data_IF_010342455193
#
_entry.id   IF_010342455193
#
_cell.length_a   1.000
_cell.length_b   1.000
_cell.length_c   1.000
_cell.angle_alpha   90.00
_cell.angle_beta   90.00
_cell.angle_gamma   90.00
#
_symmetry.space_group_name_H-M   'P 1'
#
loop_
_entity.id
_entity.type
_entity.pdbx_description
1 polymer ?
#
# COMPACT_ATOMS: atom_id res chain seq x y z
N UNK A 1 14.38 0.77 -13.77
CA UNK A 1 12.96 1.69 -14.31
C UNK A 1 12.70 2.40 -13.41
N UNK A 2 12.38 4.15 -14.12
CA UNK A 2 12.03 4.68 -13.20
C UNK A 2 10.96 5.21 -13.38
N UNK A 3 10.23 5.90 -12.57
CA UNK A 3 8.64 6.52 -12.65
C UNK A 3 8.74 8.12 -12.40
N UNK A 4 8.75 8.84 -13.10
CA UNK A 4 8.83 10.44 -13.05
C UNK A 4 7.59 11.06 -13.29
N UNK A 5 7.48 11.65 -11.97
CA UNK A 5 5.63 12.86 -11.83
C UNK A 5 6.34 14.04 -12.55
N UNK A 6 5.54 14.07 -13.56
CA UNK A 6 5.84 15.35 -13.92
C UNK A 6 4.64 15.95 -14.32
N UNK A 7 4.90 17.61 -15.04
CA UNK A 7 3.45 18.54 -14.61
C UNK A 7 3.91 19.32 -16.20
N UNK A 8 2.22 19.30 -16.42
CA UNK A 8 1.92 20.17 -17.77
C UNK A 8 1.19 21.36 -17.46
N UNK A 9 1.55 22.84 -17.34
CA UNK A 9 1.18 23.40 -17.91
C UNK A 9 -0.34 23.60 -18.32
N UNK A 10 -1.47 23.79 -18.64
CA UNK A 10 -2.54 24.18 -19.61
C UNK A 10 -2.59 25.89 -19.02
N UNK A 11 -3.68 26.25 -20.25
CA UNK A 11 -3.88 27.88 -19.86
C UNK A 11 -4.56 27.98 -18.70
N UNK A 12 -4.92 27.61 -17.56
CA UNK A 12 -5.60 27.47 -16.61
C UNK A 12 -5.59 26.65 -15.39
N UNK A 13 -4.90 25.38 -15.52
CA UNK A 13 -4.69 24.36 -14.95
C UNK A 13 -3.34 23.47 -15.14
N UNK A 14 -2.41 23.21 -14.34
CA UNK A 14 -1.45 22.40 -14.43
C UNK A 14 -1.67 20.78 -14.03
N UNK A 15 -1.71 19.95 -15.05
CA UNK A 15 -2.39 18.69 -14.97
C UNK A 15 -0.90 17.38 -14.71
N UNK A 16 -1.13 16.88 -13.96
CA UNK A 16 0.13 16.14 -13.55
C UNK A 16 -0.36 14.55 -14.40
N UNK A 17 1.17 13.74 -14.53
CA UNK A 17 1.14 12.51 -15.39
C UNK A 17 2.62 12.08 -14.75
N UNK A 18 2.81 10.77 -15.01
CA UNK A 18 3.97 9.87 -14.91
C UNK A 18 3.99 9.69 -16.20
N UNK A 19 5.29 9.59 -16.12
CA UNK A 19 6.67 9.14 -17.35
C UNK A 19 7.00 8.17 -16.83
N UNK A 20 6.88 7.25 -17.53
CA UNK A 20 8.08 5.57 -17.67
C UNK A 20 8.07 4.63 -19.07
N UNK A 21 9.05 3.80 -18.63
CA UNK A 21 9.23 2.73 -19.31
C UNK A 21 8.77 1.42 -19.08
N UNK A 22 7.73 0.67 -20.06
CA UNK A 22 7.47 -0.28 -20.13
C UNK A 22 7.31 -1.73 -21.30
N UNK A 23 8.20 -2.35 -21.50
CA UNK A 23 8.30 -3.47 -22.34
C UNK A 23 8.88 -2.98 -23.62
N UNK A 24 10.20 -2.04 -23.31
CA UNK A 24 10.95 -1.06 -24.26
C UNK A 24 10.10 0.08 -25.01
N UNK A 25 9.22 0.53 -24.42
CA UNK A 25 7.85 1.75 -24.61
C UNK A 25 7.89 3.16 -24.32
N UNK A 26 7.96 4.03 -24.14
CA UNK A 26 7.71 5.34 -23.44
C UNK A 26 6.40 5.17 -23.47
N UNK A 27 5.74 5.59 -21.91
CA UNK A 27 4.35 5.54 -21.60
C UNK A 27 4.18 6.52 -20.78
N UNK A 28 3.08 7.52 -20.83
CA UNK A 28 2.28 8.40 -20.01
C UNK A 28 0.78 7.94 -19.94
N UNK A 29 0.43 7.90 -17.99
CA UNK A 29 0.10 8.16 -17.65
C UNK A 29 -0.54 9.54 -16.96
N UNK A 30 -1.40 10.03 -17.74
CA UNK A 30 -2.32 10.95 -16.90
C UNK A 30 -3.19 10.60 -15.73
N UNK A 31 -2.84 11.61 -14.46
CA UNK A 31 -3.65 10.86 -12.97
C UNK A 31 -5.07 11.72 -12.92
N UNK A 32 -5.36 12.50 -13.84
CA UNK A 32 -6.59 13.36 -13.41
C UNK A 32 -6.38 14.40 -12.55
N UNK A 33 -5.36 14.58 -11.93
CA UNK A 33 -5.00 15.64 -10.91
C UNK A 33 -4.54 16.86 -11.92
N UNK A 34 -5.00 17.60 -10.58
CA UNK A 34 -4.79 19.13 -11.56
C UNK A 34 -4.42 20.03 -10.11
N UNK A 35 -3.54 20.84 -10.09
CA UNK A 35 -2.53 22.05 -9.53
C UNK A 35 -3.20 23.54 -9.91
N UNK A 36 -3.47 24.37 -9.46
CA UNK A 36 -4.00 25.73 -9.83
C UNK A 36 -2.60 26.36 -10.12
N UNK A 37 -2.19 26.72 -11.51
CA UNK A 37 -1.55 27.98 -11.30
C UNK A 37 -1.01 28.95 -10.96
N UNK A 38 0.06 29.62 -10.34
CA UNK A 38 0.30 31.06 -10.34
C UNK A 38 -0.57 31.81 -10.76
N UNK A 39 -0.79 33.17 -10.78
CA UNK A 39 -1.50 34.31 -11.15
C UNK A 39 -0.84 35.00 -11.88
N UNK A 40 -1.08 35.85 -12.88
CA UNK A 40 -0.33 36.35 -13.43
C UNK A 40 -0.16 37.80 -12.90
N UNK A 41 -0.55 38.61 -11.77
CA UNK A 41 -0.78 39.23 -11.26
C UNK A 41 -1.20 38.57 -9.72
N UNK A 42 -0.26 38.32 -8.64
CA UNK A 42 -0.15 38.49 -7.13
C UNK A 42 0.62 36.64 -6.83
N UNK A 43 0.13 36.85 -5.79
CA UNK A 43 0.13 35.30 -5.44
C UNK A 43 -0.83 34.42 -4.77
N UNK A 44 -1.08 32.99 -5.01
CA UNK A 44 -1.46 31.91 -4.64
C UNK A 44 -2.43 32.33 -2.96
N UNK A 45 -3.83 32.34 -2.86
CA UNK A 45 -3.87 32.35 -1.20
C UNK A 45 -3.50 31.03 -1.03
N UNK A 46 -3.68 31.08 0.48
CA UNK A 46 -2.75 29.91 1.43
C UNK A 46 -3.73 28.91 0.99
N UNK A 47 -4.93 28.72 0.86
CA UNK A 47 -5.91 27.75 0.72
C UNK A 47 -4.83 27.15 -0.84
N UNK A 48 -5.19 27.95 -1.89
CA UNK A 48 -5.30 27.15 -3.35
C UNK A 48 -3.47 26.54 -2.89
N UNK A 49 -2.57 27.33 -2.36
CA UNK A 49 -1.40 26.52 -2.05
C UNK A 49 -1.66 25.03 -1.24
N UNK A 50 -2.58 25.12 0.09
CA UNK A 50 -2.58 23.78 0.89
C UNK A 50 -3.10 23.00 0.03
N UNK A 51 -3.95 23.11 -0.94
CA UNK A 51 -4.69 22.49 -1.79
C UNK A 51 -3.84 22.00 -3.07
N UNK A 52 -2.96 22.65 -3.77
CA UNK A 52 -1.99 22.25 -4.37
C UNK A 52 -0.64 21.17 -3.61
N UNK A 53 -0.25 21.25 -2.31
CA UNK A 53 0.52 20.21 -1.63
C UNK A 53 -0.12 19.76 -1.37
N UNK A 54 -1.36 18.96 -0.99
CA UNK A 54 -2.25 17.42 -1.20
C UNK A 54 -2.57 16.96 -2.36
N UNK A 55 -2.23 17.58 -3.27
CA UNK A 55 -2.43 16.74 -4.66
C UNK A 55 -1.42 16.70 -5.45
N UNK A 56 0.19 17.41 -4.57
CA UNK A 56 1.10 17.01 -4.71
C UNK A 56 1.46 15.54 -3.91
N UNK A 57 1.53 15.59 -3.05
CA UNK A 57 1.49 14.61 -1.85
C UNK A 57 0.70 12.98 -2.57
N UNK A 58 -0.21 13.26 -2.83
CA UNK A 58 -1.43 12.15 -3.59
C UNK A 58 -0.90 11.35 -4.99
N UNK A 59 0.07 12.32 -5.61
CA UNK A 59 0.62 12.43 -6.63
C UNK A 59 1.85 11.26 -6.60
N UNK A 60 2.29 11.44 -5.61
CA UNK A 60 4.07 10.82 -4.95
C UNK A 60 3.28 9.50 -5.04
N UNK A 61 2.43 9.72 -4.27
CA UNK A 61 2.23 8.45 -3.29
C UNK A 61 1.28 7.19 -4.65
N UNK A 62 0.98 7.43 -5.69
CA UNK A 62 0.60 7.22 -6.77
C UNK A 62 1.74 6.72 -7.91
N UNK A 63 2.46 7.59 -8.01
CA UNK A 63 3.91 7.36 -8.64
C UNK A 63 4.64 6.21 -7.75
N UNK A 64 4.83 6.25 -6.69
CA UNK A 64 5.87 5.34 -5.19
C UNK A 64 5.01 3.78 -5.61
N UNK A 65 3.42 3.81 -5.40
CA UNK A 65 2.62 2.42 -6.00
C UNK A 65 2.76 2.45 -7.30
N UNK A 66 3.05 3.02 -8.70
CA UNK A 66 3.35 2.73 -9.96
C UNK A 66 5.00 1.87 -9.56
N UNK A 67 5.78 2.69 -9.63
CA UNK A 67 7.13 2.10 -8.99
C UNK A 67 7.06 0.95 -8.51
N UNK A 68 6.40 0.75 -7.51
CA UNK A 68 6.42 -1.05 -6.91
C UNK A 68 6.05 -2.09 -7.65
N UNK A 69 4.62 -1.54 -8.46
CA UNK A 69 3.82 -2.44 -9.65
C UNK A 69 5.32 -2.79 -10.56
N UNK A 70 5.75 -1.92 -11.23
CA UNK A 70 6.90 -2.09 -12.41
C UNK A 70 7.69 -3.30 -11.56
N UNK A 71 8.57 -3.27 -10.62
CA UNK A 71 9.55 -3.53 -9.86
C UNK A 71 8.75 -5.09 -9.65
N UNK A 72 7.72 -4.90 -8.91
CA UNK A 72 7.22 -6.88 -8.72
C UNK A 72 6.76 -7.49 -10.16
N UNK A 73 6.20 -6.46 -10.88
CA UNK A 73 6.08 -7.26 -12.48
C UNK A 73 7.63 -7.74 -13.24
N UNK A 74 8.63 -7.16 -12.60
CA UNK A 74 10.29 -7.17 -12.86
C UNK A 74 10.34 -7.99 -12.27
N UNK A 75 10.95 -8.49 -11.15
CA UNK A 75 11.27 -9.39 -9.77
C UNK A 75 10.54 -9.97 -9.69
N UNK A 76 9.15 -10.18 -9.71
CA UNK A 76 8.33 -11.16 -9.16
C UNK A 76 8.36 -12.00 -7.84
N UNK A 77 8.27 -11.72 -6.83
CA UNK A 77 7.57 -12.89 -6.08
C UNK A 77 6.29 -12.85 -6.71
N UNK A 78 6.29 -13.70 -7.60
CA UNK A 78 4.76 -14.87 -7.79
C UNK A 78 4.20 -14.69 -6.23
N UNK A 79 3.20 -14.66 -6.38
CA UNK A 79 2.35 -15.55 -5.04
C UNK A 79 2.10 -16.70 -5.32
N UNK A 80 3.04 -17.53 -6.42
CA UNK A 80 2.73 -19.02 -6.45
C UNK A 80 3.13 -19.73 -5.16
N UNK A 81 2.71 -19.07 -4.04
CA UNK A 81 2.48 -20.32 -2.83
C UNK A 81 0.81 -19.93 -2.40
N UNK A 82 -0.58 -19.49 -2.78
CA UNK A 82 -1.31 -19.88 -2.48
C UNK A 82 -0.88 -21.20 -1.80
N UNK A 83 0.05 -21.82 -0.89
CA UNK A 83 -0.39 -22.85 0.23
C UNK A 83 -1.81 -23.03 0.43
N UNK A 84 -2.59 -23.60 -0.01
CA UNK A 84 -3.57 -24.21 0.55
C UNK A 84 -3.53 -24.71 1.71
N UNK A 85 -3.32 -23.47 3.04
CA UNK A 85 -2.61 -23.62 4.71
C UNK A 85 -3.99 -24.73 4.58
N UNK A 86 -4.02 -25.92 4.53
CA UNK A 86 -4.85 -27.01 5.27
C UNK A 86 -4.60 -27.27 6.44
N UNK A 87 -5.75 -26.41 7.08
CA UNK A 87 -5.46 -25.59 8.64
C UNK A 87 -5.86 -26.87 9.62
N UNK A 88 -4.36 -27.90 9.36
CA UNK A 88 -4.28 -28.59 10.07
C UNK A 88 -3.45 -28.49 11.57
N UNK A 89 -2.84 -27.32 11.36
CA UNK A 89 -2.01 -27.08 12.15
C UNK A 89 -3.12 -25.88 13.30
N UNK A 90 -4.62 -25.81 13.22
CA UNK A 90 -5.37 -25.87 14.39
C UNK A 90 -5.73 -26.89 15.62
N UNK A 91 -4.70 -27.93 15.29
CA UNK A 91 -5.08 -29.07 15.89
C UNK A 91 -3.60 -29.43 16.76
N UNK A 92 -2.72 -28.78 17.08
CA UNK A 92 -1.72 -28.23 17.91
C UNK A 92 -1.87 -27.67 19.58
N UNK A 93 -2.55 -26.64 19.21
CA UNK A 93 -3.16 -25.65 20.22
C UNK A 93 -3.95 -26.17 21.45
N UNK A 94 -4.64 -26.81 20.77
CA UNK A 94 -6.05 -27.75 21.87
C UNK A 94 -5.50 -28.96 22.59
N UNK A 95 -4.73 -29.20 21.65
CA UNK A 95 -3.64 -31.01 22.85
C UNK A 95 -3.00 -30.40 23.89
N UNK A 96 -3.06 -29.24 24.14
CA UNK A 96 -1.78 -28.75 25.49
C UNK A 96 -3.59 -28.40 26.89
N UNK A 97 -4.56 -28.43 26.38
CA UNK A 97 -5.05 -27.41 27.40
C UNK A 97 -6.43 -28.89 28.21
N UNK A 98 -6.28 -29.88 27.42
CA UNK A 98 -6.99 -31.16 27.93
C UNK A 98 -6.38 -31.71 28.93
N UNK A 99 -5.14 -32.49 29.28
CA UNK A 99 -4.54 -32.82 30.23
C UNK A 99 -4.11 -31.64 32.25
N UNK A 100 -5.02 -30.66 31.83
CA UNK A 100 -4.84 -29.45 33.13
C UNK A 100 -6.59 -29.82 33.41
N UNK A 101 -7.48 -30.48 33.67
CA UNK A 101 -8.72 -30.63 34.08
C UNK A 101 -9.48 -31.92 34.85
N UNK A 102 -9.16 -32.01 35.94
CA UNK A 102 -10.28 -32.98 36.11
C UNK A 102 -9.16 -34.35 36.29
N UNK A 103 -8.67 -34.57 37.88
CA UNK A 103 -8.62 -35.11 38.62
C UNK A 103 -7.58 -35.26 40.10
N UNK A 104 -7.88 -34.08 40.79
CA UNK A 104 -7.58 -34.38 42.55
C UNK A 104 -8.75 -33.22 43.71
N UNK A 105 -10.11 -33.54 43.51
CA UNK A 105 -10.35 -33.74 44.89
C UNK A 105 -11.62 -35.05 45.62
N UNK A 106 -10.90 -35.07 47.50
CA UNK A 106 -11.16 -36.49 47.32
C UNK A 106 -11.09 -37.54 47.19
N UNK A 107 -9.73 -37.73 48.10
CA UNK A 107 -10.28 -39.00 49.14
C UNK A 107 -8.93 -38.71 50.02
N UNK A 108 -9.96 -37.79 51.31
CA UNK A 108 -9.39 -38.29 53.09
C UNK A 108 -9.84 -39.23 53.27
N UNK A 109 -8.58 -40.44 53.86
CA UNK A 109 -9.73 -41.36 54.23
C UNK A 109 -8.15 -42.52 54.79
N UNK A 110 -7.94 -42.49 56.30
CA UNK A 110 -6.32 -42.91 56.89
C UNK A 110 -5.28 -42.79 56.32
N UNK A 111 -4.57 -42.81 57.73
CA UNK A 111 -4.25 -43.20 59.32
C UNK A 111 -3.10 -43.27 59.40
N UNK A 112 -2.88 -43.13 60.36
CA UNK A 112 -1.10 -43.22 61.08
C UNK A 112 -0.47 -42.12 60.79
#
# INVERSE_FOLDING_TARGET
MNVTLRQRKKSNKISLYLDYYSNGKRQYEYLNLYLTPEPEKGKLTKKEKDDNAKMLELAESIRSKRHLEIKNGIFGFQDSVQIPVKLTTLNRFKLTSEFAGEDFKFMNCFGL
#
